data_IF_391687338539
#
_entry.id   IF_391687338539
#
_cell.length_a   1.000
_cell.length_b   1.000
_cell.length_c   1.000
_cell.angle_alpha   90.00
_cell.angle_beta   90.00
_cell.angle_gamma   90.00
#
_symmetry.space_group_name_H-M   'P 1'
#
loop_
_entity.id
_entity.type
_entity.pdbx_description
1 polymer ?
#
# COMPACT_ATOMS: atom_id res chain seq x y z
N UNK A 1 -4.50 2.81 -20.57
CA UNK A 1 -5.71 2.23 -19.99
C UNK A 1 -4.65 1.19 -19.08
N UNK A 2 -4.72 1.70 -17.57
CA UNK A 2 -3.94 0.79 -16.33
C UNK A 2 -4.67 -0.48 -16.00
N UNK A 3 -4.02 -0.91 -15.48
CA UNK A 3 -4.23 -2.15 -15.14
C UNK A 3 -5.93 -2.46 -14.11
N UNK A 4 -6.42 -3.05 -14.38
CA UNK A 4 -7.61 -2.88 -13.44
C UNK A 4 -7.68 -4.03 -12.21
N UNK A 5 -7.38 -3.30 -10.88
CA UNK A 5 -7.37 -4.25 -9.46
C UNK A 5 -8.93 -4.83 -9.57
N UNK A 6 -8.57 -5.92 -9.57
CA UNK A 6 -10.14 -6.37 -9.44
C UNK A 6 -10.59 -6.81 -7.48
N UNK A 7 -11.33 -6.11 -7.10
CA UNK A 7 -11.62 -5.92 -5.65
C UNK A 7 -12.05 -7.06 -4.91
N UNK A 8 -11.20 -8.15 -4.21
CA UNK A 8 -11.19 -9.20 -3.48
C UNK A 8 -12.73 -9.23 -3.29
N UNK A 9 -13.69 -10.40 -2.78
CA UNK A 9 -14.82 -10.76 -3.08
C UNK A 9 -15.05 -12.53 -1.70
N UNK A 10 -15.27 -12.17 -0.49
CA UNK A 10 -16.01 -10.76 0.10
C UNK A 10 -14.81 -9.83 0.12
N UNK A 11 -15.50 -8.52 0.86
CA UNK A 11 -13.81 -7.51 0.87
C UNK A 11 -13.80 -7.85 2.08
N UNK A 12 -12.31 -7.39 2.17
CA UNK A 12 -11.08 -7.49 3.57
C UNK A 12 -11.57 -6.91 4.63
N UNK A 13 -11.14 -7.74 6.12
CA UNK A 13 -11.45 -6.31 6.77
C UNK A 13 -10.90 -4.86 6.88
N UNK A 14 -9.78 -5.01 6.08
CA UNK A 14 -9.12 -3.91 6.15
C UNK A 14 -8.30 -4.21 5.00
N UNK A 15 -7.77 -3.22 4.32
CA UNK A 15 -6.87 -2.88 3.38
C UNK A 15 -5.52 -2.52 4.32
N UNK A 16 -4.19 -2.74 3.68
CA UNK A 16 -3.04 -2.18 4.01
C UNK A 16 -2.38 -2.00 2.65
N UNK A 17 -1.81 -0.77 2.28
CA UNK A 17 -1.41 0.18 1.54
C UNK A 17 -0.21 0.73 1.40
N UNK A 18 0.56 0.27 0.44
CA UNK A 18 2.28 0.71 0.54
C UNK A 18 2.31 1.66 -0.67
N UNK A 19 2.75 2.75 -1.09
CA UNK A 19 2.66 2.62 -2.24
C UNK A 19 3.91 5.02 -2.53
N UNK A 20 4.21 5.06 -3.58
CA UNK A 20 4.54 6.02 -3.55
C UNK A 20 3.82 7.03 -4.30
N UNK A 21 4.31 8.47 -5.15
CA UNK A 21 3.71 9.42 -6.06
C UNK A 21 3.86 8.18 -7.21
N UNK A 22 4.46 7.11 -7.56
CA UNK A 22 3.93 6.85 -9.08
C UNK A 22 3.26 5.90 -9.07
N UNK A 23 2.50 5.05 -8.01
CA UNK A 23 1.53 4.28 -7.80
C UNK A 23 0.12 4.76 -7.16
N UNK A 24 0.52 5.83 -6.93
CA UNK A 24 -0.47 7.29 -6.23
C UNK A 24 -2.21 7.16 -6.82
N UNK A 25 -1.73 7.15 -8.30
CA UNK A 25 -3.48 6.83 -9.09
C UNK A 25 -4.17 6.10 -9.04
N UNK A 26 -3.34 4.71 -8.99
CA UNK A 26 -3.91 3.18 -8.95
C UNK A 26 -4.47 3.36 -7.28
N UNK A 27 -3.71 3.84 -6.43
CA UNK A 27 -4.06 4.15 -4.79
C UNK A 27 -5.57 4.61 -5.13
N UNK A 28 -5.43 5.64 -5.35
CA UNK A 28 -6.37 7.08 -5.54
C UNK A 28 -7.68 5.95 -6.11
N UNK A 29 -7.65 5.27 -7.55
CA UNK A 29 -8.91 4.56 -7.73
C UNK A 29 -9.28 3.53 -6.76
N UNK A 30 -7.92 2.88 -6.10
CA UNK A 30 -8.47 1.88 -5.17
C UNK A 30 -8.98 2.47 -3.62
N UNK A 31 -9.09 3.16 -3.51
CA UNK A 31 -9.71 4.27 -2.31
C UNK A 31 -10.82 4.53 -2.74
N UNK A 32 -11.29 4.79 -3.85
CA UNK A 32 -12.65 5.31 -4.24
C UNK A 32 -13.31 4.12 -4.49
N UNK A 33 -12.74 2.96 -4.57
CA UNK A 33 -13.52 1.77 -4.76
C UNK A 33 -13.94 0.55 -3.94
N UNK A 34 -13.23 1.24 -2.61
CA UNK A 34 -13.55 0.22 -1.39
C UNK A 34 -14.40 0.89 -0.68
N UNK A 35 -14.88 2.30 -0.83
CA UNK A 35 -16.20 2.56 0.18
C UNK A 35 -15.61 2.75 1.56
N UNK A 36 -16.80 2.27 2.28
CA UNK A 36 -16.14 2.41 4.04
C UNK A 36 -15.30 1.95 4.59
N UNK A 37 -14.70 0.73 3.68
CA UNK A 37 -14.01 -0.24 3.94
C UNK A 37 -12.74 0.00 4.85
N UNK A 38 -12.08 0.02 6.05
CA UNK A 38 -11.18 0.57 6.34
C UNK A 38 -9.76 0.81 5.81
N UNK A 39 -8.82 1.44 5.61
CA UNK A 39 -7.68 1.48 5.29
C UNK A 39 -6.38 2.15 5.69
N UNK A 40 -5.42 1.78 6.24
CA UNK A 40 -4.05 2.06 6.22
C UNK A 40 -3.12 1.96 5.01
N UNK A 41 -2.71 3.47 4.61
CA UNK A 41 -1.92 3.59 3.46
C UNK A 41 -0.90 4.74 4.25
N UNK A 42 0.15 3.97 3.51
CA UNK A 42 1.63 4.62 3.70
C UNK A 42 2.45 5.07 2.30
N UNK A 43 2.83 6.02 2.41
CA UNK A 43 3.21 7.20 1.40
C UNK A 43 4.83 7.29 1.23
N UNK A 44 5.11 7.00 0.15
CA UNK A 44 6.84 7.56 0.54
C UNK A 44 7.19 8.96 -0.48
N UNK A 45 7.52 9.56 -0.09
CA UNK A 45 7.91 11.10 -1.09
C UNK A 45 9.23 11.30 -0.85
N UNK A 46 9.69 12.26 -2.59
CA UNK A 46 10.83 12.42 -2.78
C UNK A 46 11.07 13.42 -2.44
N UNK A 47 10.11 14.46 -2.90
CA UNK A 47 10.88 15.76 -2.76
C UNK A 47 9.18 16.61 -1.75
N UNK A 48 9.27 17.22 -1.23
CA UNK A 48 8.35 17.77 -0.17
C UNK A 48 6.95 18.37 -0.87
N UNK A 49 7.04 18.90 -2.22
CA UNK A 49 5.70 19.15 -3.31
C UNK A 49 5.26 18.01 -3.61
N UNK A 50 5.97 16.65 -3.08
CA UNK A 50 5.12 15.32 -3.12
C UNK A 50 3.83 15.36 -2.29
N UNK A 51 4.02 15.97 -0.94
CA UNK A 51 3.37 15.47 -0.11
C UNK A 51 1.25 16.52 -0.28
N UNK A 52 2.06 17.62 -1.21
CA UNK A 52 0.72 18.13 -1.69
C UNK A 52 -0.25 17.38 -2.56
N UNK A 53 -0.09 16.33 -3.14
CA UNK A 53 -0.44 15.89 -3.97
C UNK A 53 -2.09 15.10 -3.25
N UNK A 54 -3.19 15.30 -3.98
CA UNK A 54 -4.41 14.72 -3.21
C UNK A 54 -4.65 13.37 -3.52
N UNK A 55 -4.68 12.59 -1.81
CA UNK A 55 -5.05 11.11 -1.88
C UNK A 55 -6.53 11.35 -1.46
N UNK A 56 -7.01 10.47 -1.90
CA UNK A 56 -8.88 9.95 -1.98
C UNK A 56 -8.69 9.48 -0.57
N UNK A 57 -8.75 10.11 0.59
CA UNK A 57 -9.07 9.47 1.87
C UNK A 57 -10.27 9.51 2.42
N UNK A 58 -11.57 8.99 3.18
CA UNK A 58 -12.14 9.52 3.70
C UNK A 58 -12.27 8.94 5.35
N UNK A 59 -13.57 8.63 6.04
CA UNK A 59 -13.28 9.07 7.62
C UNK A 59 -12.57 7.31 8.12
N UNK A 60 -12.48 6.47 7.16
CA UNK A 60 -11.95 4.85 7.28
C UNK A 60 -10.34 4.88 7.29
N UNK A 61 -10.03 5.55 6.50
CA UNK A 61 -8.75 5.83 5.85
C UNK A 61 -7.84 6.45 6.13
N UNK A 62 -6.77 6.30 6.83
CA UNK A 62 -5.66 6.54 7.38
C UNK A 62 -4.45 6.78 6.57
N UNK A 63 -3.51 8.09 6.37
CA UNK A 63 -2.44 8.03 5.48
C UNK A 63 -1.25 8.70 6.41
N UNK A 64 -0.53 8.09 5.78
CA UNK A 64 1.49 8.49 6.80
C UNK A 64 2.29 8.42 5.42
N UNK A 65 2.55 10.15 5.17
CA UNK A 65 3.31 10.35 4.24
C UNK A 65 4.76 10.56 5.40
N UNK A 66 6.17 9.39 3.88
CA UNK A 66 7.28 9.04 4.91
C UNK A 66 8.25 9.30 3.66
N UNK A 67 9.53 9.91 4.13
CA UNK A 67 10.58 10.53 3.02
C UNK A 67 11.28 9.22 2.62
N UNK A 68 11.54 9.56 1.42
CA UNK A 68 12.66 8.30 0.79
C UNK A 68 14.20 8.40 1.70
N UNK A 69 14.51 7.25 2.27
CA UNK A 69 15.67 7.33 2.56
C UNK A 69 15.85 5.93 2.65
N UNK A 70 17.42 5.69 2.36
CA UNK A 70 18.32 4.21 2.05
C UNK A 70 17.41 3.30 1.14
N UNK A 71 17.27 3.71 -0.14
CA UNK A 71 15.79 3.02 -0.80
C UNK A 71 14.85 2.27 -0.03
N UNK A 72 13.95 2.88 0.46
CA UNK A 72 12.49 2.85 1.28
C UNK A 72 12.88 2.01 2.24
N UNK A 73 13.86 2.35 2.90
CA UNK A 73 13.84 1.75 4.55
C UNK A 73 12.78 1.91 5.52
N UNK A 74 12.09 3.04 5.33
CA UNK A 74 11.03 3.18 6.01
C UNK A 74 9.84 2.37 5.97
N UNK A 75 9.35 2.37 4.28
CA UNK A 75 8.43 1.69 4.34
C UNK A 75 8.35 0.28 4.97
N UNK A 76 9.77 -0.48 4.42
CA UNK A 76 10.33 -1.53 4.87
C UNK A 76 10.37 -1.79 6.44
N UNK A 77 10.82 -1.20 6.99
CA UNK A 77 10.00 -1.01 9.05
C UNK A 77 9.19 -1.00 8.91
N UNK A 78 7.74 -0.15 8.47
CA UNK A 78 6.84 -0.49 8.74
C UNK A 78 6.42 -1.81 8.20
N UNK A 79 6.66 -2.22 7.48
CA UNK A 79 5.73 -3.68 6.80
C UNK A 79 6.19 -4.59 8.16
N UNK A 80 7.54 -4.11 8.83
CA UNK A 80 7.89 -5.13 9.77
C UNK A 80 6.73 -5.12 11.08
N UNK A 81 7.16 -4.14 11.49
CA UNK A 81 6.25 -3.25 12.53
C UNK A 81 4.55 -3.51 12.89
N UNK A 82 4.08 -3.28 11.37
CA UNK A 82 2.49 -3.26 11.26
C UNK A 82 1.89 -4.28 11.74
N UNK A 83 0.52 -4.49 12.73
CA UNK A 83 -0.72 -5.64 12.88
C UNK A 83 -1.27 -6.41 11.14
N UNK A 84 -1.32 -7.43 10.75
CA UNK A 84 -2.35 -7.44 9.41
C UNK A 84 -3.56 -8.42 10.39
N UNK A 85 -4.64 -7.44 10.40
CA UNK A 85 -5.60 -8.66 11.35
C UNK A 85 -5.39 -9.99 10.20
N UNK A 86 -6.85 -10.42 10.63
CA UNK A 86 -7.34 -11.93 9.77
C UNK A 86 -8.18 -11.30 9.14
N UNK A 87 -8.11 -11.42 8.15
CA UNK A 87 -8.91 -11.35 6.45
C UNK A 87 -8.36 -10.05 6.08
N UNK A 88 -7.49 -9.11 6.39
CA UNK A 88 -6.52 -7.98 5.88
C UNK A 88 -6.51 -8.35 4.24
N UNK A 89 -6.05 -7.28 3.51
CA UNK A 89 -5.36 -7.76 2.21
C UNK A 89 -4.74 -6.32 1.64
N UNK A 90 -3.43 -6.78 1.59
CA UNK A 90 -2.52 -5.98 1.23
C UNK A 90 -1.79 -5.25 -0.31
N UNK A 91 -1.98 -3.90 -0.51
CA UNK A 91 -1.74 -3.78 -1.93
C UNK A 91 -0.24 -2.85 -1.64
N UNK A 92 0.55 -3.35 -2.68
CA UNK A 92 2.20 -2.73 -2.26
C UNK A 92 2.14 -2.01 -4.06
N UNK A 93 2.49 -0.78 -4.31
CA UNK A 93 2.72 -0.61 -5.40
C UNK A 93 4.06 0.70 -5.16
N UNK A 94 5.19 0.10 -5.10
CA UNK A 94 6.66 0.82 -4.97
C UNK A 94 7.67 0.08 -6.03
N UNK A 95 8.70 0.78 -5.79
CA UNK A 95 10.04 0.29 -6.63
C UNK A 95 10.28 -0.90 -6.74
N UNK A 96 11.17 -1.84 -7.44
CA UNK A 96 10.55 -3.02 -7.92
C UNK A 96 11.55 -3.59 -6.42
N UNK A 97 12.05 -3.12 -6.11
CA UNK A 97 13.03 -3.93 -4.49
C UNK A 97 12.38 -3.64 -3.12
N UNK A 98 11.77 -2.39 -2.89
CA UNK A 98 10.87 -2.25 -2.07
C UNK A 98 9.84 -2.91 -1.69
N UNK A 99 9.06 -3.09 -3.46
CA UNK A 99 7.60 -4.45 -3.14
C UNK A 99 8.15 -5.71 -3.06
N UNK A 100 8.96 -5.86 -2.98
CA UNK A 100 9.57 -7.42 -3.11
C UNK A 100 9.85 -7.30 -1.80
N UNK A 101 10.63 -6.81 -1.15
CA UNK A 101 10.92 -6.95 0.32
C UNK A 101 9.83 -6.78 1.23
N UNK A 102 9.04 -5.69 0.64
CA UNK A 102 7.44 -5.88 1.51
C UNK A 102 6.80 -6.99 1.52
N UNK A 103 6.68 -7.29 -0.01
CA UNK A 103 5.86 -8.38 -0.05
C UNK A 103 6.53 -9.84 0.99
N UNK A 104 7.34 -9.74 0.69
CA UNK A 104 8.14 -10.92 1.33
C UNK A 104 7.70 -11.12 3.40
N UNK A 105 8.06 -9.85 3.65
CA UNK A 105 7.80 -9.53 4.92
C UNK A 105 6.14 -9.68 5.11
N UNK A 106 5.16 -9.13 4.70
CA UNK A 106 3.68 -9.43 4.70
C UNK A 106 3.55 -11.15 4.67
N UNK A 107 4.18 -11.65 3.84
CA UNK A 107 4.05 -13.01 3.86
C UNK A 107 4.35 -14.06 5.00
N UNK A 108 5.83 -13.49 5.24
CA UNK A 108 6.28 -14.63 5.72
C UNK A 108 6.03 -14.40 7.72
N UNK A 109 6.07 -12.83 7.50
CA UNK A 109 6.35 -12.46 9.27
C UNK A 109 4.60 -12.58 9.92
N UNK A 110 3.74 -11.76 8.44
CA UNK A 110 2.31 -11.51 9.11
C UNK A 110 1.65 -12.42 8.50
N UNK A 111 2.21 -13.45 7.67
CA UNK A 111 1.12 -15.17 7.17
C UNK A 111 0.16 -14.24 6.86
N UNK A 112 -0.11 -13.19 5.96
CA UNK A 112 -0.98 -13.19 4.81
C UNK A 112 -0.98 -14.44 3.69
N UNK A 113 -2.16 -14.95 3.27
CA UNK A 113 -2.21 -15.71 1.98
C UNK A 113 -1.23 -14.84 0.75
N UNK A 114 -0.58 -15.76 -0.14
CA UNK A 114 -0.93 -15.10 -1.48
C UNK A 114 -1.74 -14.32 -1.82
N UNK A 115 -2.56 -15.21 -1.68
CA UNK A 115 -4.27 -14.42 -2.38
C UNK A 115 -4.54 -13.07 -1.69
N UNK A 116 -4.07 -12.93 -0.72
CA UNK A 116 -4.62 -12.06 0.24
C UNK A 116 -3.14 -10.73 -0.19
N UNK A 117 -2.36 -10.36 -1.60
CA UNK A 117 -1.43 -9.43 -1.21
C UNK A 117 -1.53 -9.24 -2.99
N UNK A 118 -1.43 -8.28 -3.52
CA UNK A 118 -0.94 -7.92 -5.12
C UNK A 118 0.11 -7.14 -4.46
N UNK A 119 1.26 -7.07 -5.06
CA UNK A 119 2.39 -6.43 -5.31
C UNK A 119 2.78 -6.04 -6.39
N UNK A 120 3.39 -5.05 -6.87
CA UNK A 120 3.77 -4.88 -8.47
C UNK A 120 4.78 -3.61 -8.50
N UNK A 121 5.58 -4.01 -8.87
CA UNK A 121 6.74 -2.99 -9.11
C UNK A 121 5.90 -1.73 -9.96
N UNK A 122 6.46 -0.54 -9.92
CA UNK A 122 6.12 0.60 -10.27
C UNK A 122 6.99 1.28 -11.43
N UNK A 123 8.22 1.00 -10.55
CA UNK A 123 9.31 1.65 -11.11
C UNK A 123 10.73 0.89 -10.22
N UNK A 124 11.97 1.08 -11.09
CA UNK A 124 13.13 0.50 -10.30
C UNK A 124 13.54 0.83 -9.19
#
# INVERSE_FOLDING_TARGET
MGSKFRLPDPLPSEFIIFGDTASLSAINSLLDAIGDTPARVWLEWQRESDRDIPVHVSDTVTVTWLERINDGQLLREIAEQITCPPGAFAWVGCDGLTTRSIMQTIRGRHALPKTSIKAQAYWK
#
